data_IF_089850961670
#
_entry.id   IF_089850961670
#
_cell.length_a   1.000
_cell.length_b   1.000
_cell.length_c   1.000
_cell.angle_alpha   90.00
_cell.angle_beta   90.00
_cell.angle_gamma   90.00
#
_symmetry.space_group_name_H-M   'P 1'
#
loop_
_entity.id
_entity.type
_entity.pdbx_description
1 polymer ?
#
# COMPACT_ATOMS: atom_id res chain seq x y z
N UNK A 1 7.69 0.12 19.76
CA UNK A 1 7.07 -0.19 18.71
C UNK A 1 5.39 -0.73 18.89
N UNK A 2 4.41 0.05 19.24
CA UNK A 2 3.55 -1.11 19.35
C UNK A 2 2.12 -0.93 18.47
N UNK A 3 1.30 -2.07 18.06
CA UNK A 3 0.06 -1.98 17.39
C UNK A 3 -0.90 -1.16 18.39
N UNK A 4 -2.30 -0.15 18.07
CA UNK A 4 -3.19 0.10 18.54
C UNK A 4 -4.37 -0.61 17.99
N UNK A 5 -4.86 -1.39 18.28
CA UNK A 5 -5.83 -2.69 18.09
C UNK A 5 -7.30 -1.88 18.53
N UNK A 6 -6.92 -0.59 18.82
CA UNK A 6 -8.26 -0.14 19.52
C UNK A 6 -8.45 1.55 18.70
N UNK A 7 -7.88 1.83 17.76
CA UNK A 7 -7.52 3.12 17.01
C UNK A 7 -8.36 3.08 15.92
N UNK A 8 -9.12 4.38 16.55
CA UNK A 8 -10.32 4.82 15.00
C UNK A 8 -9.58 5.59 14.06
N UNK A 9 -9.94 5.30 13.08
CA UNK A 9 -9.69 5.93 11.77
C UNK A 9 -10.25 6.44 11.45
N UNK A 10 -10.05 7.48 10.97
CA UNK A 10 -11.16 8.13 10.00
C UNK A 10 -11.69 7.02 8.75
N UNK A 11 -12.20 7.52 7.78
CA UNK A 11 -12.88 6.51 6.51
C UNK A 11 -11.62 6.56 5.66
N UNK A 12 -10.96 5.44 5.37
CA UNK A 12 -9.45 5.14 4.85
C UNK A 12 -9.47 4.24 3.24
N UNK A 13 -9.27 5.54 2.57
CA UNK A 13 -9.31 4.55 0.84
C UNK A 13 -7.56 3.97 0.41
N UNK A 14 -7.61 2.64 0.06
CA UNK A 14 -6.58 2.12 -0.49
C UNK A 14 -7.07 2.02 -2.18
N UNK A 15 -6.33 2.78 -2.72
CA UNK A 15 -6.47 2.02 -4.19
C UNK A 15 -5.52 1.61 -4.64
N UNK A 16 -5.20 0.52 -5.25
CA UNK A 16 -4.34 -0.81 -6.09
C UNK A 16 -4.79 -1.22 -7.10
N UNK A 17 -3.57 -1.89 -7.63
CA UNK A 17 -3.70 -2.33 -9.14
C UNK A 17 -4.00 -3.47 -9.43
N UNK A 18 -4.41 -4.93 -8.45
CA UNK A 18 -4.97 -5.84 -8.83
C UNK A 18 -5.36 -6.55 -7.52
N UNK A 19 -6.29 -7.76 -7.70
CA UNK A 19 -7.14 -8.43 -6.34
C UNK A 19 -6.17 -8.99 -5.63
N UNK A 20 -4.89 -9.08 -6.00
CA UNK A 20 -4.04 -9.70 -4.87
C UNK A 20 -3.60 -8.77 -3.67
N UNK A 21 -3.42 -7.72 -3.96
CA UNK A 21 -3.50 -6.57 -3.09
C UNK A 21 -4.93 -6.17 -2.41
N UNK A 22 -6.10 -6.17 -2.79
CA UNK A 22 -7.26 -6.26 -1.75
C UNK A 22 -7.28 -7.66 -1.10
N UNK A 23 -6.76 -8.75 -1.53
CA UNK A 23 -6.82 -9.79 -0.41
C UNK A 23 -5.75 -9.74 0.40
N UNK A 24 -4.84 -9.00 0.32
CA UNK A 24 -3.59 -8.87 1.09
C UNK A 24 -4.12 -7.99 2.21
N UNK A 25 -4.93 -6.69 2.07
CA UNK A 25 -4.86 -5.62 2.93
C UNK A 25 -6.42 -6.21 3.53
N UNK A 26 -7.85 -6.61 2.89
CA UNK A 26 -8.59 -7.17 3.25
C UNK A 26 -7.87 -8.27 4.18
N UNK A 27 -6.84 -9.29 4.40
CA UNK A 27 -6.43 -10.05 6.00
C UNK A 27 -5.72 -8.82 6.92
N UNK A 28 -5.01 -7.85 6.60
CA UNK A 28 -4.71 -6.87 7.43
C UNK A 28 -5.87 -6.53 8.21
N UNK A 29 -6.55 -5.39 7.16
CA UNK A 29 -7.17 -4.31 7.93
C UNK A 29 -8.39 -4.96 8.63
N UNK A 30 -9.16 -5.96 7.77
CA UNK A 30 -10.58 -6.86 8.34
C UNK A 30 -9.84 -7.92 9.23
N UNK A 31 -9.65 -8.77 8.46
CA UNK A 31 -8.99 -9.97 9.89
C UNK A 31 -8.12 -10.09 10.76
N UNK A 32 -7.06 -9.06 10.58
CA UNK A 32 -5.86 -8.68 11.53
C UNK A 32 -6.38 -7.91 12.66
N UNK A 33 -7.06 -6.49 12.06
CA UNK A 33 -7.46 -5.43 12.89
C UNK A 33 -8.45 -4.97 13.09
N UNK A 34 -9.35 -5.67 12.14
CA UNK A 34 -10.83 -5.73 12.36
C UNK A 34 -11.43 -4.27 12.42
N UNK A 35 -11.39 -3.71 11.88
CA UNK A 35 -11.57 -2.85 10.65
C UNK A 35 -12.54 -3.22 9.77
N UNK A 36 -13.91 -2.17 9.69
CA UNK A 36 -15.03 -2.32 8.81
C UNK A 36 -13.98 -2.32 7.21
N UNK A 37 -14.56 -3.33 6.44
CA UNK A 37 -13.97 -3.35 4.85
C UNK A 37 -14.99 -3.05 4.02
N UNK A 38 -15.20 -2.26 2.95
CA UNK A 38 -15.73 -2.25 1.86
C UNK A 38 -14.54 -2.33 0.72
N UNK A 39 -14.49 -3.39 -0.21
CA UNK A 39 -14.49 -3.98 -1.34
C UNK A 39 -14.99 -3.81 -2.26
N UNK A 40 -14.51 -3.68 -3.60
CA UNK A 40 -14.77 -3.59 -4.99
C UNK A 40 -14.71 -4.93 -5.35
N UNK A 41 -15.83 -5.73 -5.72
CA UNK A 41 -15.97 -7.10 -6.26
C UNK A 41 -15.36 -7.19 -7.52
N UNK A 42 -14.95 -8.30 -8.78
CA UNK A 42 -14.59 -8.42 -9.61
C UNK A 42 -14.00 -7.24 -10.59
N UNK A 43 -13.26 -6.87 -10.69
CA UNK A 43 -12.89 -5.81 -11.15
C UNK A 43 -13.26 -5.87 -12.79
N UNK A 44 -13.52 -7.08 -13.85
CA UNK A 44 -14.17 -7.31 -14.79
C UNK A 44 -15.44 -7.76 -15.26
N UNK A 45 -16.25 -6.86 -13.67
CA UNK A 45 -17.53 -7.26 -13.94
C UNK A 45 -18.25 -5.47 -14.79
N UNK A 46 -18.95 -5.90 -15.62
CA UNK A 46 -19.98 -5.27 -16.00
C UNK A 46 -20.53 -3.44 -15.40
N UNK A 47 -20.78 -4.49 -13.87
CA UNK A 47 -21.08 -3.03 -13.16
C UNK A 47 -20.52 -3.43 -11.97
N UNK A 48 -19.80 -2.31 -11.32
CA UNK A 48 -18.41 -2.25 -10.16
C UNK A 48 -19.64 -2.27 -8.75
N UNK A 49 -19.34 -3.73 -8.18
CA UNK A 49 -20.49 -4.23 -7.23
C UNK A 49 -19.19 -4.28 -6.00
N UNK A 50 -20.21 -3.77 -4.83
CA UNK A 50 -19.33 -3.59 -4.04
C UNK A 50 -19.49 -4.97 -2.72
N UNK A 51 -18.88 -5.59 -1.80
CA UNK A 51 -18.84 -6.54 -0.80
C UNK A 51 -18.23 -4.97 0.84
N UNK A 52 -19.41 -5.51 1.72
CA UNK A 52 -19.16 -4.80 2.69
C UNK A 52 -19.17 -6.14 3.81
N UNK A 53 -17.78 -5.64 4.68
CA UNK A 53 -17.27 -6.61 5.77
C UNK A 53 -17.22 -5.85 7.17
N UNK A 54 -18.25 -6.66 7.66
CA UNK A 54 -18.36 -5.78 9.15
C UNK A 54 -18.48 -6.68 10.36
N UNK A 55 -17.73 -6.22 11.12
CA UNK A 55 -17.37 -6.93 12.22
C UNK A 55 -17.74 -6.38 13.78
N UNK A 56 -18.53 -5.57 13.34
CA UNK A 56 -19.97 -5.31 14.29
C UNK A 56 -18.49 -3.62 15.15
N UNK A 57 -17.62 -3.35 14.69
CA UNK A 57 -16.22 -2.23 15.70
C UNK A 57 -16.58 -1.18 14.91
N UNK A 58 -16.15 -0.28 15.85
CA UNK A 58 -16.48 1.21 15.67
C UNK A 58 -15.22 1.78 15.70
N UNK A 59 -13.60 0.96 14.77
CA UNK A 59 -12.89 1.17 14.84
C UNK A 59 -12.77 2.14 13.35
N UNK A 60 -13.65 2.60 12.69
CA UNK A 60 -13.73 3.47 11.14
C UNK A 60 -13.71 2.31 9.89
N UNK A 61 -14.12 2.46 9.06
CA UNK A 61 -14.47 2.36 8.01
C UNK A 61 -13.17 2.40 6.70
N UNK A 62 -12.26 1.00 6.18
CA UNK A 62 -11.27 1.33 4.90
C UNK A 62 -12.09 0.90 3.92
N UNK A 63 -11.91 1.09 2.54
CA UNK A 63 -12.39 1.06 1.23
C UNK A 63 -11.34 0.82 0.54
N UNK A 64 -11.06 -0.06 -0.52
CA UNK A 64 -10.55 -0.46 -0.99
C UNK A 64 -10.68 -0.90 -2.78
N UNK A 65 -10.39 -0.31 -3.67
CA UNK A 65 -10.50 -0.31 -5.03
C UNK A 65 -9.11 -0.43 -6.09
N UNK A 66 -9.76 -1.19 -6.84
CA UNK A 66 -8.30 -1.29 -8.27
C UNK A 66 -8.85 -0.25 -8.72
N UNK A 67 -7.32 0.16 -9.54
CA UNK A 67 -7.73 0.97 -10.46
C UNK A 67 -7.73 0.16 -11.60
N UNK A 68 -8.11 1.50 -12.82
CA UNK A 68 -9.31 0.54 -14.23
C UNK A 68 -8.34 -0.27 -14.86
N UNK A 69 -6.31 0.35 -14.67
CA UNK A 69 -5.52 -0.73 -15.05
C UNK A 69 -4.63 -0.89 -13.78
N UNK A 70 -3.71 -2.26 -14.71
CA UNK A 70 -2.37 -2.61 -13.40
C UNK A 70 -1.34 -1.87 -13.98
N UNK A 71 -1.43 -0.33 -14.32
CA UNK A 71 0.08 0.76 -14.53
C UNK A 71 -0.50 2.30 -13.78
N UNK A 72 0.43 2.46 -13.10
CA UNK A 72 0.90 3.54 -12.77
C UNK A 72 0.17 5.08 -13.47
N UNK A 73 0.30 4.73 -14.63
CA UNK A 73 -0.90 6.15 -14.98
C UNK A 73 -2.08 6.28 -15.10
N UNK A 74 -2.94 4.78 -14.77
CA UNK A 74 -4.16 5.09 -14.87
C UNK A 74 -4.60 5.18 -13.08
N UNK A 75 -3.85 5.51 -12.35
CA UNK A 75 -3.89 5.66 -11.04
C UNK A 75 -4.46 7.87 -10.62
N UNK A 76 -4.03 8.16 -12.31
CA UNK A 76 -4.58 9.46 -12.32
C UNK A 76 -6.00 9.77 -13.58
N UNK A 77 -6.39 8.70 -13.38
CA UNK A 77 -7.77 8.52 -14.02
C UNK A 77 -8.80 8.96 -13.26
N UNK A 78 -8.75 11.03 -13.65
CA UNK A 78 -10.01 11.30 -12.79
C UNK A 78 -11.51 10.56 -12.98
N UNK A 79 -11.78 10.22 -14.26
CA UNK A 79 -13.14 9.75 -14.49
C UNK A 79 -13.69 8.91 -13.73
N UNK A 80 -12.38 7.44 -13.53
CA UNK A 80 -12.81 6.74 -12.82
C UNK A 80 -12.51 6.75 -11.13
N UNK A 81 -12.31 7.93 -10.63
CA UNK A 81 -11.93 8.14 -9.14
C UNK A 81 -13.36 8.76 -8.92
N UNK A 82 -13.85 9.72 -9.73
CA UNK A 82 -15.05 10.79 -9.43
C UNK A 82 -16.42 9.35 -9.35
N UNK A 83 -16.17 8.45 -10.35
CA UNK A 83 -17.08 7.41 -10.44
C UNK A 83 -16.87 6.92 -9.20
N UNK A 84 -16.06 6.63 -8.61
CA UNK A 84 -16.06 5.19 -7.19
C UNK A 84 -16.16 6.17 -6.54
N UNK A 85 -15.60 7.85 -6.13
CA UNK A 85 -16.41 8.51 -5.08
C UNK A 85 -17.86 8.78 -5.15
N UNK A 86 -18.28 8.41 -6.34
CA UNK A 86 -20.00 8.88 -6.27
C UNK A 86 -20.53 7.50 -5.66
N UNK A 87 -19.95 6.33 -6.28
CA UNK A 87 -20.61 5.38 -5.38
C UNK A 87 -20.61 5.27 -4.00
N UNK A 88 -19.27 5.51 -3.56
CA UNK A 88 -18.72 5.00 -2.34
C UNK A 88 -19.87 6.38 -1.31
N UNK A 89 -19.97 7.37 -1.99
CA UNK A 89 -21.06 8.21 -1.42
C UNK A 89 -22.64 7.87 -1.32
N UNK A 90 -22.91 7.58 -2.53
CA UNK A 90 -24.53 7.02 -2.66
C UNK A 90 -24.53 5.73 -2.32
N UNK A 91 -23.77 4.97 -2.09
CA UNK A 91 -24.19 3.60 -1.65
C UNK A 91 -23.61 3.38 -0.10
N UNK A 92 -22.90 3.97 0.28
CA UNK A 92 -21.81 3.63 1.45
C UNK A 92 -22.25 5.44 2.54
N UNK A 93 -22.74 6.38 2.18
CA UNK A 93 -22.30 6.99 2.46
C UNK A 93 -20.64 7.09 3.37
N UNK A 94 -19.84 7.16 2.37
CA UNK A 94 -18.47 7.47 2.02
C UNK A 94 -17.90 8.67 1.58
N UNK A 95 -17.40 9.33 2.03
CA UNK A 95 -16.96 10.98 1.81
C UNK A 95 -15.44 10.65 1.11
N UNK A 96 -15.44 10.54 0.03
CA UNK A 96 -13.75 10.91 0.08
C UNK A 96 -13.21 11.76 0.26
N UNK A 97 -13.74 12.93 -0.01
CA UNK A 97 -12.96 14.78 0.79
C UNK A 97 -12.52 14.55 1.84
N UNK A 98 -13.39 13.76 2.88
CA UNK A 98 -12.99 13.79 4.13
C UNK A 98 -12.56 12.48 4.84
N UNK A 99 -11.45 11.81 3.65
CA UNK A 99 -11.03 10.53 3.48
C UNK A 99 -9.03 10.66 3.62
N UNK A 100 -8.67 9.78 4.40
CA UNK A 100 -7.48 9.40 4.24
C UNK A 100 -7.05 8.57 2.66
N UNK A 101 -5.99 8.80 1.70
CA UNK A 101 -5.95 7.98 0.90
C UNK A 101 -5.10 7.24 0.56
N UNK A 102 -4.53 6.16 0.18
CA UNK A 102 -3.07 5.76 -0.21
C UNK A 102 -3.34 4.65 -1.45
N UNK A 103 -2.06 4.79 -2.10
CA UNK A 103 -2.00 4.79 -3.49
C UNK A 103 -0.87 3.29 -3.55
N UNK A 104 -1.20 2.10 -3.53
CA UNK A 104 -0.35 1.10 -3.49
C UNK A 104 0.03 0.63 -5.18
N UNK A 105 1.12 0.73 -4.83
CA UNK A 105 2.17 0.94 -6.26
C UNK A 105 3.18 -0.24 -6.20
N UNK A 106 2.59 -0.53 -7.43
CA UNK A 106 4.30 -2.07 -7.93
C UNK A 106 4.97 -1.66 -8.63
N UNK A 107 6.25 -1.62 -8.30
CA UNK A 107 7.25 -1.26 -9.45
C UNK A 107 7.05 -1.76 -10.94
N UNK A 108 7.03 -3.02 -10.88
CA UNK A 108 6.94 -4.23 -12.19
C UNK A 108 7.48 -3.26 -13.46
N UNK A 109 8.75 -3.58 -13.72
CA UNK A 109 9.63 -2.61 -14.17
C UNK A 109 9.30 -3.13 -15.91
N UNK A 110 8.74 -4.09 -16.35
CA UNK A 110 8.29 -4.69 -17.65
C UNK A 110 7.04 -3.98 -18.21
N UNK A 111 5.93 -3.75 -17.09
CA UNK A 111 4.84 -2.52 -17.37
C UNK A 111 4.98 -1.40 -17.16
N UNK A 112 5.76 -0.74 -16.01
CA UNK A 112 5.92 0.99 -15.89
C UNK A 112 6.91 1.09 -16.47
N UNK A 113 7.21 1.26 -17.61
CA UNK A 113 8.54 1.96 -18.10
C UNK A 113 9.01 3.13 -17.90
N UNK A 114 8.06 3.65 -17.51
CA UNK A 114 8.36 5.32 -17.83
C UNK A 114 8.78 5.70 -16.25
N UNK A 115 9.96 5.87 -15.81
CA UNK A 115 10.38 6.27 -14.60
C UNK A 115 10.19 7.70 -14.30
N UNK A 116 10.31 8.71 -14.97
CA UNK A 116 10.11 10.07 -14.98
C UNK A 116 8.52 10.31 -14.82
N UNK A 117 8.02 10.08 -15.31
CA UNK A 117 6.22 9.85 -15.32
C UNK A 117 5.97 9.08 -13.68
N UNK A 118 6.54 8.58 -13.69
CA UNK A 118 5.99 8.11 -12.17
C UNK A 118 6.91 8.84 -11.15
N UNK A 119 8.11 8.95 -11.34
CA UNK A 119 8.74 10.21 -10.31
C UNK A 119 7.61 11.14 -10.32
N UNK A 120 7.58 11.69 -11.26
CA UNK A 120 6.52 13.10 -11.48
C UNK A 120 5.52 12.73 -10.29
N UNK A 121 4.90 11.53 -10.75
CA UNK A 121 3.25 11.60 -9.81
C UNK A 121 3.60 11.54 -8.37
N UNK A 122 4.70 10.35 -8.26
CA UNK A 122 5.16 10.57 -6.66
C UNK A 122 5.62 11.27 -6.18
N UNK A 123 6.17 12.94 -6.57
CA UNK A 123 5.90 13.99 -5.83
C UNK A 123 4.71 15.16 -6.01
N UNK A 124 3.89 14.50 -6.94
CA UNK A 124 2.57 15.45 -6.73
C UNK A 124 1.23 14.31 -5.79
N UNK A 125 1.52 13.42 -5.57
CA UNK A 125 1.43 12.39 -4.48
C UNK A 125 1.25 11.79 -3.39
N UNK A 126 1.68 12.76 -2.20
CA UNK A 126 2.82 13.13 -1.29
C UNK A 126 2.48 13.05 0.43
N UNK A 127 0.79 13.54 0.16
CA UNK A 127 0.15 13.58 1.21
C UNK A 127 -1.07 12.75 1.20
N UNK A 128 -1.61 11.79 2.43
CA UNK A 128 -2.80 11.47 2.09
C UNK A 128 -4.21 11.84 1.89
N UNK A 129 -4.23 13.48 2.89
CA UNK A 129 -5.84 14.02 3.07
C UNK A 129 -5.67 15.10 1.68
N UNK A 130 -4.52 15.82 1.21
CA UNK A 130 -4.65 17.03 0.54
C UNK A 130 -3.22 16.51 -0.28
N UNK A 131 -3.67 17.41 -1.61
CA UNK A 131 -2.37 17.24 -2.94
C UNK A 131 -3.36 18.68 -3.94
N UNK A 132 -2.48 19.52 -4.13
CA UNK A 132 -2.41 20.80 -4.82
C UNK A 132 -2.99 20.85 -6.25
N UNK A 133 -2.53 19.50 -7.22
CA UNK A 133 -3.19 19.31 -8.40
C UNK A 133 -4.13 18.31 -8.67
N UNK A 134 -4.77 17.62 -6.89
CA UNK A 134 -5.82 16.86 -7.40
C UNK A 134 -7.43 17.09 -6.24
N UNK A 135 -7.92 17.15 -6.78
CA UNK A 135 -9.52 16.86 -5.99
C UNK A 135 -9.32 16.39 -4.78
N UNK A 136 -8.86 15.11 -4.58
CA UNK A 136 -8.48 14.48 -3.46
C UNK A 136 -7.13 14.35 -2.73
N UNK A 137 -7.09 13.74 -1.82
CA UNK A 137 -5.54 13.52 -0.95
C UNK A 137 -5.25 12.45 -1.46
N UNK A 138 -4.07 12.12 -1.52
CA UNK A 138 -3.19 10.79 -1.80
C UNK A 138 -1.19 10.69 -1.69
N UNK A 139 -1.26 9.57 -1.18
CA UNK A 139 0.38 9.55 -0.96
C UNK A 139 0.68 7.80 -1.40
N UNK A 140 1.42 7.76 -2.71
CA UNK A 140 1.71 6.73 -2.87
C UNK A 140 2.60 5.89 -1.99
N UNK A 141 2.54 4.65 -1.89
CA UNK A 141 3.34 3.81 -1.50
C UNK A 141 4.09 2.61 -2.63
N UNK A 142 5.13 3.02 -2.34
CA UNK A 142 5.65 1.57 -2.87
C UNK A 142 5.61 0.32 -2.66
N UNK A 143 6.08 -0.55 -3.69
CA UNK A 143 6.16 -2.19 -3.37
C UNK A 143 7.35 -2.40 -4.46
N UNK A 144 8.55 -2.94 -4.25
CA UNK A 144 9.88 -3.40 -4.74
C UNK A 144 9.97 -4.77 -4.50
N UNK A 145 9.71 -5.61 -5.56
CA UNK A 145 9.30 -5.50 -6.87
C UNK A 145 8.04 -5.07 -7.33
N UNK A 146 6.77 -5.57 -6.24
CA UNK A 146 5.64 -6.25 -5.72
C UNK A 146 5.14 -6.04 -4.77
N UNK A 147 3.75 -6.28 -4.24
CA UNK A 147 3.54 -6.16 -3.07
C UNK A 147 3.86 -7.79 -2.29
N UNK A 148 4.49 -8.16 -2.79
CA UNK A 148 4.13 -9.59 -2.02
C UNK A 148 5.83 -9.56 -1.43
N UNK A 149 6.02 -8.47 -1.57
CA UNK A 149 7.37 -7.58 -0.72
C UNK A 149 6.80 -7.73 0.95
N UNK A 150 6.09 -6.88 0.86
CA UNK A 150 5.48 -6.89 2.08
C UNK A 150 5.07 -8.04 2.72
N UNK A 151 4.38 -9.06 1.72
CA UNK A 151 4.38 -10.67 2.71
C UNK A 151 5.44 -10.97 2.88
N UNK A 152 6.73 -11.09 2.33
CA UNK A 152 7.84 -11.82 2.85
C UNK A 152 8.20 -11.03 3.83
N UNK A 153 8.37 -9.79 4.07
CA UNK A 153 8.84 -8.70 5.15
C UNK A 153 8.00 -9.42 6.78
N UNK A 154 6.40 -9.69 6.23
CA UNK A 154 6.45 -10.62 7.55
C UNK A 154 6.50 -11.43 8.10
N UNK A 155 7.42 -12.10 7.44
CA UNK A 155 8.22 -13.68 7.82
C UNK A 155 9.65 -14.28 7.91
N UNK A 156 10.55 -13.25 6.89
CA UNK A 156 11.53 -13.19 6.41
C UNK A 156 12.22 -12.10 7.22
N UNK A 157 13.73 -12.00 8.02
CA UNK A 157 14.49 -10.71 8.41
C UNK A 157 15.53 -10.67 7.19
N UNK A 158 16.23 -9.34 7.52
CA UNK A 158 17.17 -8.85 6.56
C UNK A 158 16.48 -9.18 4.88
N UNK A 159 15.12 -8.45 4.92
CA UNK A 159 14.85 -8.32 3.38
C UNK A 159 15.60 -7.35 2.22
N UNK A 160 15.76 -6.53 3.06
CA UNK A 160 17.09 -5.28 2.53
C UNK A 160 17.93 -6.01 1.23
N UNK A 161 17.96 -7.56 1.62
CA UNK A 161 19.60 -8.63 1.40
C UNK A 161 18.45 -9.35 0.22
N UNK A 162 17.48 -8.99 -0.12
CA UNK A 162 17.01 -10.08 -1.56
C UNK A 162 16.78 -9.07 -2.04
N UNK A 163 17.24 -9.63 -3.40
CA UNK A 163 17.27 -8.88 -4.85
C UNK A 163 16.53 -9.95 -5.84
N UNK A 164 14.84 -8.96 -6.48
CA UNK A 164 14.45 -9.41 -7.19
C UNK A 164 14.19 -8.52 -8.42
N UNK A 165 14.05 -8.97 -9.89
CA UNK A 165 13.88 -8.30 -11.11
C UNK A 165 12.58 -8.21 -10.86
N UNK A 166 11.71 -9.01 -10.87
CA UNK A 166 9.96 -8.95 -11.07
C UNK A 166 9.34 -9.54 -10.17
N UNK A 167 8.40 -9.29 -10.01
CA UNK A 167 7.08 -9.90 -9.18
C UNK A 167 6.72 -11.58 -9.29
N UNK A 168 6.96 -11.89 -10.49
CA UNK A 168 7.35 -13.40 -10.76
C UNK A 168 8.24 -13.91 -10.05
N UNK A 169 9.53 -13.69 -10.06
CA UNK A 169 10.99 -14.29 -9.52
C UNK A 169 10.71 -14.39 -8.07
N UNK A 170 10.07 -13.47 -7.73
CA UNK A 170 10.26 -13.14 -5.84
C UNK A 170 8.47 -14.53 -5.77
N UNK A 171 7.51 -14.57 -6.51
CA UNK A 171 6.23 -15.69 -6.45
C UNK A 171 6.95 -17.02 -6.43
N UNK A 172 7.82 -17.08 -7.52
CA UNK A 172 8.78 -18.48 -7.64
C UNK A 172 9.66 -19.14 -6.54
N UNK A 173 10.20 -17.82 -5.70
CA UNK A 173 11.04 -18.18 -4.81
C UNK A 173 10.28 -18.50 -3.32
N UNK A 174 9.38 -17.84 -3.10
CA UNK A 174 8.38 -18.04 -1.66
C UNK A 174 6.96 -18.54 -2.10
N UNK A 175 6.16 -18.76 -3.44
CA UNK A 175 4.97 -19.49 -3.50
C UNK A 175 4.81 -20.47 -2.96
N UNK A 176 5.69 -21.14 -3.01
CA UNK A 176 5.35 -22.35 -2.36
C UNK A 176 5.83 -22.53 -0.51
N UNK A 177 6.47 -21.41 -0.51
CA UNK A 177 7.31 -21.41 1.21
C UNK A 177 5.84 -21.69 1.96
N UNK A 178 5.77 -22.80 2.72
CA UNK A 178 4.64 -22.99 3.54
C UNK A 178 4.88 -22.29 4.95
N UNK A 179 5.57 -21.54 5.28
CA UNK A 179 6.30 -20.58 6.44
C UNK A 179 5.53 -19.17 6.36
N UNK A 180 5.25 -18.67 4.77
CA UNK A 180 4.85 -17.63 3.89
C UNK A 180 3.34 -17.93 3.52
N UNK A 181 2.61 -17.76 4.52
CA UNK A 181 1.18 -17.52 3.88
C UNK A 181 0.49 -16.30 4.37
N UNK A 182 -0.35 -15.82 3.64
CA UNK A 182 -1.17 -14.88 3.78
C UNK A 182 -2.47 -15.33 5.10
N UNK A 183 -2.99 -16.10 5.75
CA UNK A 183 -3.57 -16.72 6.47
C UNK A 183 -2.66 -16.93 7.61
N UNK A 184 -1.32 -16.89 8.11
CA UNK A 184 -0.50 -16.47 8.92
C UNK A 184 0.09 -15.83 9.13
N UNK A 185 -0.29 -14.02 8.21
CA UNK A 185 -0.06 -12.52 8.86
C UNK A 185 -1.04 -12.45 10.08
N UNK A 186 -0.24 -11.48 11.54
CA UNK A 186 -1.01 -11.01 12.28
C UNK A 186 -0.09 -10.21 12.76
N UNK A 187 -0.52 -9.94 14.34
CA UNK A 187 -0.67 -8.65 14.73
C UNK A 187 1.51 -8.32 14.38
N UNK A 188 2.15 -9.64 15.18
CA UNK A 188 3.23 -10.03 15.76
C UNK A 188 4.28 -9.67 14.00
N UNK A 189 3.42 -10.54 13.08
CA UNK A 189 4.34 -10.22 11.52
C UNK A 189 4.50 -9.00 11.38
N UNK A 190 2.84 -7.96 11.37
CA UNK A 190 3.20 -6.70 10.99
C UNK A 190 3.93 -5.98 10.98
N UNK A 191 4.42 -5.71 12.70
CA UNK A 191 4.98 -5.52 13.47
C UNK A 191 6.96 -5.63 12.84
N UNK A 192 7.10 -6.94 12.95
CA UNK A 192 7.91 -7.25 11.99
C UNK A 192 8.06 -6.64 10.63
N UNK A 193 6.94 -6.92 9.87
CA UNK A 193 7.41 -6.15 8.39
C UNK A 193 7.62 -3.90 8.67
N UNK A 194 7.21 -3.91 9.52
CA UNK A 194 6.92 -2.29 10.05
C UNK A 194 8.79 -2.14 10.15
N UNK A 195 9.20 -3.47 10.86
CA UNK A 195 10.47 -3.26 11.52
C UNK A 195 12.01 -3.52 10.03
N UNK A 196 11.39 -4.27 9.07
CA UNK A 196 12.34 -4.72 8.03
C UNK A 196 11.84 -3.06 7.07
N UNK A 197 11.08 -2.82 6.67
CA UNK A 197 11.24 -1.42 6.42
C UNK A 197 11.64 -0.58 7.09
N UNK A 198 11.78 -0.31 8.26
CA UNK A 198 12.77 0.89 9.01
C UNK A 198 14.05 0.44 8.56
N UNK A 199 14.28 -0.60 8.82
CA UNK A 199 16.21 -0.88 8.85
C UNK A 199 16.19 -0.64 6.88
N UNK A 200 15.16 -1.15 6.01
CA UNK A 200 15.79 -0.68 4.86
C UNK A 200 16.27 0.59 5.03
N UNK A 201 15.28 1.65 4.94
CA UNK A 201 15.43 3.39 5.33
C UNK A 201 16.54 3.26 5.95
N UNK A 202 17.47 3.27 7.38
CA UNK A 202 18.70 3.29 7.76
C UNK A 202 19.81 3.21 7.21
N UNK A 203 19.82 1.64 6.38
CA UNK A 203 20.74 0.99 5.36
C UNK A 203 20.81 2.07 4.64
N UNK A 204 19.71 2.58 3.96
CA UNK A 204 19.66 3.16 2.94
C UNK A 204 19.75 4.47 2.74
N UNK A 205 20.05 4.61 4.13
CA UNK A 205 20.92 6.00 4.73
C UNK A 205 19.49 7.41 3.86
N UNK A 206 18.33 7.12 4.32
CA UNK A 206 16.93 7.95 3.97
C UNK A 206 16.44 8.09 4.96
N UNK A 207 16.20 9.66 5.44
CA UNK A 207 15.58 10.14 6.94
C UNK A 207 14.34 9.98 6.90
N UNK A 208 13.58 9.32 7.47
CA UNK A 208 12.20 9.74 7.81
C UNK A 208 11.63 10.69 8.28
N UNK A 209 10.46 11.39 8.36
CA UNK A 209 10.18 11.83 9.51
C UNK A 209 8.29 12.10 9.69
N UNK A 210 8.14 10.80 10.55
CA UNK A 210 6.60 10.05 10.75
C UNK A 210 6.25 11.45 11.73
N UNK A 211 6.64 12.41 11.99
CA UNK A 211 6.22 13.94 12.95
C UNK A 211 5.31 14.25 11.86
N UNK A 212 5.59 14.51 10.79
CA UNK A 212 5.48 15.40 10.11
C UNK A 212 4.77 15.09 8.73
N UNK A 213 4.67 13.30 8.58
CA UNK A 213 4.04 12.81 7.32
C UNK A 213 5.07 12.38 6.15
N UNK A 214 6.28 13.07 6.17
CA UNK A 214 7.20 12.76 5.48
C UNK A 214 7.93 11.33 5.65
N UNK A 215 7.33 10.60 4.43
CA UNK A 215 7.86 9.36 4.20
C UNK A 215 8.80 8.85 3.36
N UNK A 216 9.55 10.14 2.89
CA UNK A 216 10.87 9.83 2.07
C UNK A 216 10.50 9.24 0.93
N UNK A 217 9.16 8.84 0.34
CA UNK A 217 8.51 8.11 -0.83
C UNK A 217 9.82 8.46 -2.05
N UNK A 218 9.93 9.92 -2.19
CA UNK A 218 10.45 10.15 -3.71
C UNK A 218 12.14 9.19 -3.22
N UNK A 219 12.99 9.98 -2.25
CA UNK A 219 14.21 8.80 -1.84
C UNK A 219 13.94 7.84 -2.13
N UNK A 220 13.14 7.06 -1.75
CA UNK A 220 13.39 5.37 -1.93
C UNK A 220 13.18 5.38 -3.37
N UNK A 221 12.21 5.38 -3.87
CA UNK A 221 12.17 5.17 -5.54
C UNK A 221 13.36 5.71 -5.98
N UNK A 222 14.42 7.02 -5.87
CA UNK A 222 15.30 7.11 -6.98
C UNK A 222 16.76 6.37 -6.32
N UNK A 223 16.40 6.05 -4.92
CA UNK A 223 17.58 4.63 -4.77
C UNK A 223 16.90 3.27 -5.49
N UNK A 224 15.69 2.71 -5.51
CA UNK A 224 15.64 1.46 -6.02
C UNK A 224 15.86 1.75 -7.32
N UNK A 225 15.43 2.79 -7.91
CA UNK A 225 15.65 3.07 -9.57
C UNK A 225 17.82 3.16 -9.61
N UNK A 226 18.18 3.93 -8.63
CA UNK A 226 19.82 3.94 -9.32
C UNK A 226 20.28 2.41 -8.71
N UNK A 227 20.03 1.87 -7.79
CA UNK A 227 20.29 0.21 -7.76
C UNK A 227 19.82 -0.72 -8.57
N UNK A 228 18.72 -0.93 -9.04
CA UNK A 228 18.77 -1.41 -10.55
C UNK A 228 19.08 -1.49 -11.42
N UNK A 229 19.66 -0.06 -12.13
CA UNK A 229 20.63 0.21 -13.03
C UNK A 229 21.38 -0.32 -12.97
N UNK A 230 22.12 -0.59 -12.02
CA UNK A 230 23.66 -1.15 -11.78
C UNK A 230 23.09 -2.48 -11.09
N UNK A 231 22.50 -3.07 -10.38
CA UNK A 231 22.66 -4.81 -10.29
C UNK A 231 21.08 -5.46 -11.02
N UNK A 232 20.28 -4.80 -11.74
CA UNK A 232 19.34 -5.51 -12.70
C UNK A 232 18.75 -6.20 -11.77
N UNK A 233 17.96 -5.76 -10.66
CA UNK A 233 17.09 -6.11 -9.31
C UNK A 233 17.13 -4.89 -8.48
N UNK A 234 16.02 -4.98 -7.49
CA UNK A 234 15.65 -4.30 -6.65
C UNK A 234 15.56 -5.13 -5.30
N UNK A 235 16.15 -4.28 -4.28
CA UNK A 235 16.00 -4.71 -3.05
C UNK A 235 14.73 -4.71 -2.92
N UNK A 236 14.38 -6.02 -1.79
CA UNK A 236 12.73 -6.14 -1.15
C UNK A 236 12.39 -5.46 -0.57
N UNK A 237 11.33 -4.37 -0.50
CA UNK A 237 11.38 -3.22 -0.28
C UNK A 237 9.58 -3.21 -0.29
N UNK A 238 8.94 -2.79 1.07
CA UNK A 238 7.59 -2.20 0.58
C UNK A 238 7.35 -0.97 1.78
N UNK A 239 6.66 -0.32 1.27
CA UNK A 239 6.24 1.06 2.72
C UNK A 239 4.69 1.32 2.78
N UNK A 240 3.77 -0.12 2.94
CA UNK A 240 2.70 -0.28 3.08
C UNK A 240 2.66 -0.16 4.63
N UNK A 241 3.66 0.18 5.40
CA UNK A 241 3.91 -0.08 7.02
C UNK A 241 3.39 1.78 7.20
N UNK A 242 3.85 2.47 6.43
CA UNK A 242 3.72 3.98 6.67
C UNK A 242 2.48 4.35 6.42
N UNK A 243 1.26 3.76 5.92
CA UNK A 243 0.38 3.99 5.87
C UNK A 243 -0.27 3.63 7.57
N UNK A 244 0.14 2.31 7.88
CA UNK A 244 -0.28 2.28 9.17
C UNK A 244 0.60 3.04 10.19
N UNK A 245 1.45 3.76 9.93
CA UNK A 245 1.88 4.55 11.13
C UNK A 245 1.19 6.32 10.67
N UNK A 246 1.05 6.53 9.82
CA UNK A 246 0.02 7.52 9.52
C UNK A 246 -1.92 7.78 10.20
N UNK A 247 -1.76 5.95 9.78
CA UNK A 247 -3.42 6.24 10.81
C UNK A 247 -3.45 6.03 12.12
N UNK A 248 -2.22 5.86 12.50
CA UNK A 248 -1.91 5.77 13.88
C UNK A 248 -2.23 4.52 14.71
N UNK A 249 -2.25 3.28 13.26
CA UNK A 249 -2.38 1.90 14.01
C UNK A 249 -1.44 1.05 14.49
N UNK A 250 -0.40 1.46 13.76
CA UNK A 250 1.75 1.21 14.28
C UNK A 250 1.73 2.58 15.04
N UNK A 251 2.11 2.71 16.53
CA UNK A 251 2.64 3.73 17.09
C UNK A 251 4.17 3.05 16.94
N UNK A 252 5.03 4.36 16.44
CA UNK A 252 6.25 4.04 17.18
C UNK A 252 6.51 4.56 18.98
N UNK A 253 7.80 3.85 19.39
CA UNK A 253 8.21 3.97 20.48
C UNK A 253 9.32 5.19 20.44
N UNK A 254 9.54 6.28 21.30
CA UNK A 254 10.53 6.78 21.45
C UNK A 254 11.76 6.15 21.51
#
# INVERSE_FOLDING_TARGET
>A
MKLNFGRQIMDTLFIVEGEYEKTLLKRILHHVMEYQLICQGNRDSKYMQFKKYDNGTLKGRVAVFCTEESYIKSINNQDHIDNIARILVDEHGYDMRNSCIFYLFDRDPNSNTDSAGIRSLICSLKNPYENADFTYGGLILLSYPCIESYKVSNFKDRTCDFLYALGSDLKVAFGTDKDIQDNKICTTSILKATNEMMKWYNESRIEINYNTGNYAIEEAFDFQEAFYSKEKAYQLFSSLSCAFIELGIIELED
#
